data_IF_379143623464
#
_entry.id   IF_379143623464
#
_cell.length_a   1.000
_cell.length_b   1.000
_cell.length_c   1.000
_cell.angle_alpha   90.00
_cell.angle_beta   90.00
_cell.angle_gamma   90.00
#
_symmetry.space_group_name_H-M   'P 1'
#
loop_
_entity.id
_entity.type
_entity.pdbx_description
1 polymer ?
#
# COMPACT_ATOMS: atom_id res chain seq x y z
N UNK A 1 10.73 4.52 22.80
CA UNK A 1 9.64 3.90 22.75
C UNK A 1 9.34 3.56 21.40
N UNK A 2 9.65 2.77 20.74
CA UNK A 2 9.66 1.96 19.35
C UNK A 2 8.00 1.07 19.68
N UNK A 3 6.70 1.70 19.15
CA UNK A 3 5.38 1.75 18.75
C UNK A 3 6.22 0.18 17.59
N UNK A 4 5.82 -0.60 17.81
CA UNK A 4 5.79 -1.77 16.72
C UNK A 4 4.65 -1.60 16.50
N UNK A 5 4.64 -0.99 15.53
CA UNK A 5 3.31 -0.39 14.00
C UNK A 5 3.17 -2.02 13.55
N UNK A 6 2.26 -2.23 13.73
CA UNK A 6 1.54 -3.90 13.22
C UNK A 6 1.78 -4.22 11.44
N UNK A 7 2.32 -4.85 11.52
CA UNK A 7 2.14 -5.11 10.25
C UNK A 7 1.07 -4.69 9.10
N UNK A 8 1.24 -4.34 8.19
CA UNK A 8 0.36 -3.66 6.71
C UNK A 8 0.06 -4.98 5.82
N UNK A 9 -0.96 -5.05 4.81
CA UNK A 9 -0.33 -6.13 3.75
C UNK A 9 -0.88 -4.89 2.30
N UNK A 10 0.46 -5.18 1.93
CA UNK A 10 0.51 -4.64 0.40
C UNK A 10 -0.77 -5.67 0.01
N UNK A 11 -1.73 -4.89 -0.76
CA UNK A 11 -3.20 -5.38 -1.87
C UNK A 11 -2.54 -5.34 -3.11
N UNK A 12 -1.99 -4.27 -3.43
CA UNK A 12 -1.59 -3.59 -5.41
C UNK A 12 -0.45 -2.68 -5.12
N UNK A 13 0.35 -2.28 -5.95
CA UNK A 13 1.00 -1.77 -6.04
C UNK A 13 1.17 -1.06 -7.86
N UNK A 14 0.91 0.14 -7.92
CA UNK A 14 1.23 1.32 -9.60
C UNK A 14 2.61 0.44 -10.28
N UNK A 15 2.63 0.29 -11.55
CA UNK A 15 3.89 0.34 -11.87
C UNK A 15 4.46 1.66 -12.28
N UNK A 16 5.97 1.78 -12.11
CA UNK A 16 6.38 3.28 -12.63
C UNK A 16 7.52 3.34 -11.40
N UNK A 17 8.33 4.30 -12.25
CA UNK A 17 9.66 4.59 -11.08
C UNK A 17 9.24 5.43 -9.27
N UNK A 18 7.89 5.89 -9.72
CA UNK A 18 7.04 6.21 -8.18
C UNK A 18 6.11 5.64 -7.91
N UNK A 19 6.02 4.52 -7.81
CA UNK A 19 5.06 3.60 -7.36
C UNK A 19 4.32 3.81 -5.98
N UNK A 20 3.06 3.90 -6.52
CA UNK A 20 1.87 3.98 -5.30
C UNK A 20 1.26 2.59 -4.56
N UNK A 21 1.39 2.30 -3.27
CA UNK A 21 1.00 1.36 -2.81
C UNK A 21 -0.05 1.35 -2.19
N UNK A 22 -1.11 0.26 -2.49
CA UNK A 22 -2.44 0.18 -1.48
C UNK A 22 -2.17 -1.03 -0.60
N UNK A 23 -2.14 -0.44 0.68
CA UNK A 23 -2.25 -1.60 1.63
C UNK A 23 -3.20 -1.07 2.71
N UNK A 24 -3.37 -2.62 3.72
CA UNK A 24 -4.54 -2.50 4.00
C UNK A 24 -3.68 -2.97 5.56
N UNK A 25 -4.08 -2.09 6.46
CA UNK A 25 -4.20 -2.38 7.96
C UNK A 25 -4.38 -2.97 8.91
N UNK A 26 -4.26 -3.22 9.87
CA UNK A 26 -4.53 -4.52 10.81
C UNK A 26 -5.57 -4.23 11.20
N UNK A 27 -6.27 -2.90 11.18
CA UNK A 27 -8.16 -2.47 11.48
C UNK A 27 -9.01 -3.10 10.32
N UNK A 28 -8.48 -3.02 8.96
CA UNK A 28 -8.78 -3.77 7.83
C UNK A 28 -9.49 -2.26 7.25
N UNK A 29 -8.41 -1.17 7.59
CA UNK A 29 -8.66 0.22 6.64
C UNK A 29 -7.69 -0.21 5.56
N UNK A 30 -7.80 0.34 3.93
CA UNK A 30 -7.56 0.44 2.74
C UNK A 30 -6.79 1.79 2.72
N UNK A 31 -5.40 1.91 3.04
CA UNK A 31 -5.04 3.04 2.46
C UNK A 31 -3.95 2.93 1.22
N UNK A 32 -3.72 4.22 0.31
CA UNK A 32 -3.02 4.73 -0.58
C UNK A 32 -2.11 5.44 -0.55
N UNK A 33 -0.93 4.97 -0.34
CA UNK A 33 0.61 5.29 0.21
C UNK A 33 1.12 5.80 -0.78
N UNK A 34 2.23 7.20 -0.24
CA UNK A 34 3.12 7.52 -2.16
C UNK A 34 4.50 6.95 -1.63
N UNK A 35 5.41 7.13 -3.22
CA UNK A 35 6.69 7.22 -2.70
C UNK A 35 7.26 8.56 -2.42
N UNK A 36 6.34 9.59 -2.45
CA UNK A 36 7.00 10.96 -1.79
C UNK A 36 6.83 10.94 -0.28
N UNK A 37 6.22 10.26 0.31
CA UNK A 37 6.08 10.17 1.61
C UNK A 37 6.97 8.95 2.24
N UNK A 38 7.46 8.26 1.51
CA UNK A 38 8.23 7.50 2.01
C UNK A 38 6.96 5.92 2.41
N UNK A 39 6.30 5.72 2.15
CA UNK A 39 4.77 5.22 2.28
C UNK A 39 4.55 5.51 3.70
N UNK A 40 4.99 6.97 4.38
CA UNK A 40 4.25 7.11 5.95
C UNK A 40 2.49 6.88 5.55
N UNK A 41 2.38 5.60 6.45
CA UNK A 41 1.12 5.14 6.71
C UNK A 41 -0.11 6.30 7.97
N UNK A 42 0.66 7.47 8.19
CA UNK A 42 -0.21 8.81 8.77
C UNK A 42 -0.62 10.02 7.89
N UNK A 43 0.42 9.64 6.92
CA UNK A 43 0.13 10.35 5.02
C UNK A 43 -0.73 9.74 4.45
N UNK A 44 -0.93 8.48 4.50
CA UNK A 44 -1.68 7.91 3.28
C UNK A 44 -3.34 8.06 3.58
N UNK A 45 -3.76 8.43 2.25
CA UNK A 45 -4.93 8.54 2.11
C UNK A 45 -5.84 7.23 1.99
N UNK A 46 -7.08 7.19 2.54
CA UNK A 46 -7.80 6.14 3.05
C UNK A 46 -8.94 5.89 1.65
N UNK A 47 -8.94 4.67 1.21
CA UNK A 47 -9.40 4.10 -0.08
C UNK A 47 -10.27 3.08 0.05
N UNK A 48 -11.78 3.33 -0.82
CA UNK A 48 -12.70 1.96 -0.15
C UNK A 48 -12.32 0.91 -1.24
N UNK A 49 -12.61 -0.19 -0.59
CA UNK A 49 -12.50 -1.87 -1.55
C UNK A 49 -12.61 -1.59 -2.83
N UNK A 50 -14.32 -0.70 -3.09
CA UNK A 50 -14.49 -1.01 -4.64
C UNK A 50 -14.10 0.02 -5.41
N UNK A 51 -13.61 0.67 -4.77
CA UNK A 51 -12.66 1.90 -5.53
C UNK A 51 -11.38 1.44 -5.62
N UNK A 52 -10.68 0.15 -5.06
CA UNK A 52 -9.23 0.05 -5.59
C UNK A 52 -9.50 -1.14 -6.29
N UNK A 53 -10.63 -2.25 -6.63
CA UNK A 53 -10.85 -3.20 -7.58
C UNK A 53 -10.95 -2.24 -8.89
N UNK A 54 -12.33 -1.52 -8.53
CA UNK A 54 -12.95 -0.97 -9.81
C UNK A 54 -11.64 -0.09 -10.35
N UNK A 55 -11.16 0.84 -10.09
CA UNK A 55 -9.84 2.00 -10.37
C UNK A 55 -8.77 1.61 -10.99
N UNK A 56 -7.87 1.20 -9.47
CA UNK A 56 -6.64 0.81 -9.38
C UNK A 56 -6.13 -0.35 -10.29
N UNK A 57 -6.42 -1.47 -9.53
CA UNK A 57 -6.28 -2.40 -10.55
C UNK A 57 -6.88 -2.74 -12.14
N UNK A 58 -8.13 -2.09 -11.79
CA UNK A 58 -8.74 -2.22 -13.21
C UNK A 58 -8.79 -1.02 -14.21
N UNK A 59 -8.45 -0.12 -13.77
CA UNK A 59 -8.23 1.36 -14.83
C UNK A 59 -6.68 2.42 -14.95
N UNK A 60 -6.16 1.81 -13.62
CA UNK A 60 -5.03 2.92 -13.55
C UNK A 60 -3.34 2.18 -13.52
N UNK A 61 -3.81 0.55 -13.76
CA UNK A 61 -3.05 -0.21 -14.58
C UNK A 61 -1.95 -0.51 -12.92
N UNK A 62 -2.16 -0.61 -11.50
CA UNK A 62 -2.30 -1.30 -10.87
C UNK A 62 -2.07 -2.77 -10.83
N UNK A 63 -0.81 -3.28 -10.76
CA UNK A 63 -0.53 -4.83 -10.50
C UNK A 63 -1.16 -5.31 -8.95
N UNK A 64 -2.04 -6.04 -9.08
CA UNK A 64 -2.99 -6.89 -7.53
C UNK A 64 -1.70 -7.93 -7.20
N UNK A 65 -1.43 -7.63 -5.66
CA UNK A 65 -0.51 -8.72 -5.01
C UNK A 65 -1.07 -9.92 -4.73
N UNK A 66 -1.48 -11.18 -5.63
CA UNK A 66 -1.90 -11.94 -4.94
C UNK A 66 -0.91 -12.96 -4.78
N UNK A 67 -0.65 -13.90 -3.10
CA UNK A 67 -1.56 -13.46 -2.06
C UNK A 67 -0.77 -11.99 -1.59
N UNK A 68 -1.70 -11.46 -0.83
CA UNK A 68 -0.73 -10.30 -0.12
C UNK A 68 0.13 -9.92 0.49
N UNK A 69 1.18 -9.32 0.42
CA UNK A 69 1.97 -9.40 1.14
C UNK A 69 2.50 -8.83 2.71
N UNK A 70 2.19 -9.26 3.88
CA UNK A 70 2.42 -8.95 5.25
C UNK A 70 4.11 -8.34 5.43
N UNK A 71 3.87 -6.74 5.49
CA UNK A 71 5.24 -6.32 5.53
C UNK A 71 5.02 -5.02 6.83
N UNK A 72 6.14 -4.94 7.50
CA UNK A 72 6.23 -3.68 8.30
C UNK A 72 6.30 -2.39 7.67
N UNK A 73 5.96 -1.54 8.21
CA UNK A 73 5.78 0.08 7.54
C UNK A 73 7.12 0.28 6.99
N UNK A 74 7.89 -0.10 7.70
CA UNK A 74 9.84 0.67 7.44
C UNK A 74 9.94 -0.52 6.40
N UNK A 75 9.41 -1.67 5.86
CA UNK A 75 9.73 -2.18 4.64
C UNK A 75 9.31 -1.64 3.33
N UNK A 76 8.31 -0.77 3.02
CA UNK A 76 7.47 -0.51 2.59
C UNK A 76 8.19 0.30 1.38
N UNK A 77 9.32 1.22 1.77
CA UNK A 77 9.73 1.85 0.60
C UNK A 77 10.77 0.89 -0.17
N UNK A 78 11.25 0.21 0.47
CA UNK A 78 12.39 -1.06 0.05
C UNK A 78 11.63 -2.41 -0.60
N UNK A 79 10.61 -2.46 -0.70
CA UNK A 79 9.24 -3.36 -1.00
C UNK A 79 9.20 -2.67 -2.45
N UNK A 80 8.87 -1.80 -2.45
CA UNK A 80 8.04 -0.60 -3.46
C UNK A 80 9.41 0.00 -4.52
N UNK A 81 10.80 -0.58 -4.45
CA UNK A 81 11.99 -0.47 -5.34
C UNK A 81 12.62 -1.69 -5.80
N UNK A 82 11.44 -2.94 -5.56
CA UNK A 82 12.02 -4.33 -6.18
C UNK A 82 11.33 -4.37 -7.54
#
# INVERSE_FOLDING_TARGET
MSETRENVKVIARSPGRFPVLIVETPAGELLATHFETRYDLDLGKSVEAGWVRENAIGRHSFIEVEPPESLAPEELFEYASR
#
